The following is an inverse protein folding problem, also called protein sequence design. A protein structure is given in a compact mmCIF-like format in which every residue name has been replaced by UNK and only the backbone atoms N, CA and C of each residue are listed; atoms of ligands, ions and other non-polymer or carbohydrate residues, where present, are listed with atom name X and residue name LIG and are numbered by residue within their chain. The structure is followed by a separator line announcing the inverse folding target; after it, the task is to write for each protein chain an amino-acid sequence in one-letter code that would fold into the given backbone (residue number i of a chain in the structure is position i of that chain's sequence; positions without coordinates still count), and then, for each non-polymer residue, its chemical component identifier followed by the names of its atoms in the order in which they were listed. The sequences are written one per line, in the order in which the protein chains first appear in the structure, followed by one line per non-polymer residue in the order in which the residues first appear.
data_IF_556989558013
#
_entry.id   IF_556989558013
#
_cell.length_a   1.000
_cell.length_b   1.000
_cell.length_c   1.000
_cell.angle_alpha   90.00
_cell.angle_beta   90.00
_cell.angle_gamma   90.00
#
_symmetry.space_group_name_H-M   'P 1'
#
loop_
_entity.id
_entity.type
_entity.pdbx_description
1 polymer ?
#
# COMPACT_ATOMS: atom_id res chain seq x y z
N UNK A 1 -21.41 7.12 -21.13
CA UNK A 1 -20.52 6.02 -20.73
C UNK A 1 -19.81 5.66 -19.33
N UNK A 2 -20.36 4.33 -18.63
CA UNK A 2 -20.39 4.03 -17.24
C UNK A 2 -18.90 2.90 -16.89
N UNK A 3 -18.12 3.09 -16.22
CA UNK A 3 -17.38 2.67 -15.75
C UNK A 3 -17.29 2.57 -14.12
N UNK A 4 -17.20 0.95 -13.93
CA UNK A 4 -17.14 0.64 -12.51
C UNK A 4 -15.17 -0.05 -12.03
N UNK A 5 -14.96 0.14 -10.80
CA UNK A 5 -13.90 0.05 -10.63
C UNK A 5 -14.32 -0.99 -8.95
N UNK A 6 -13.89 -2.44 -9.10
CA UNK A 6 -14.60 -3.04 -7.79
C UNK A 6 -12.76 -3.22 -6.85
N UNK A 7 -13.05 -2.85 -5.75
CA UNK A 7 -11.70 -2.60 -4.94
C UNK A 7 -11.51 -1.34 -4.47
N UNK A 8 -10.96 -0.94 -3.22
CA UNK A 8 -10.37 0.48 -2.97
C UNK A 8 -9.40 0.38 -2.40
N UNK A 9 -8.63 -0.60 -2.73
CA UNK A 9 -6.94 -0.64 -2.72
C UNK A 9 -6.03 0.68 -3.71
N UNK A 10 -4.76 0.25 -3.64
CA UNK A 10 -3.77 0.46 -4.16
C UNK A 10 -3.87 1.15 -5.54
N UNK A 11 -4.68 0.09 -6.29
CA UNK A 11 -4.85 -0.42 -7.88
C UNK A 11 -6.24 0.64 -8.17
N UNK A 12 -7.17 -0.02 -7.57
CA UNK A 12 -8.29 0.57 -7.35
C UNK A 12 -8.46 2.28 -7.43
N UNK A 13 -7.88 2.26 -6.71
CA UNK A 13 -7.35 4.32 -6.29
C UNK A 13 -6.57 4.82 -8.04
N UNK A 14 -6.04 4.11 -8.21
CA UNK A 14 -5.20 4.78 -9.46
C UNK A 14 -5.98 4.20 -10.62
N UNK A 15 -6.59 3.46 -10.87
CA UNK A 15 -7.74 3.16 -12.03
C UNK A 15 -8.91 4.21 -12.04
N UNK A 16 -9.36 4.54 -10.19
CA UNK A 16 -10.04 5.98 -10.26
C UNK A 16 -9.84 7.28 -10.37
N UNK A 17 -8.77 7.36 -10.20
CA UNK A 17 -7.91 8.99 -10.53
C UNK A 17 -7.68 8.79 -12.07
N UNK A 18 -7.18 7.88 -12.76
CA UNK A 18 -6.97 7.81 -14.48
C UNK A 18 -8.11 8.13 -14.78
N UNK A 19 -9.30 7.11 -14.53
CA UNK A 19 -10.81 7.23 -15.17
C UNK A 19 -11.04 9.01 -15.39
N UNK A 20 -11.01 9.57 -13.96
CA UNK A 20 -11.58 10.39 -13.63
C UNK A 20 -10.44 11.65 -14.40
N UNK A 21 -9.47 11.50 -14.05
CA UNK A 21 -8.38 13.00 -14.97
C UNK A 21 -8.69 12.69 -16.69
N UNK A 22 -9.51 11.56 -17.23
CA UNK A 22 -9.74 11.34 -18.48
C UNK A 22 -11.40 11.86 -19.11
N UNK A 23 -12.06 12.00 -17.78
CA UNK A 23 -13.54 13.11 -17.96
C UNK A 23 -14.38 11.85 -17.49
N UNK A 24 -14.35 10.61 -16.89
CA UNK A 24 -14.82 9.67 -16.31
C UNK A 24 -15.38 9.93 -15.01
N UNK A 25 -16.25 10.02 -14.71
CA UNK A 25 -16.89 9.69 -12.89
C UNK A 25 -16.66 8.63 -12.84
N UNK A 26 -15.85 6.89 -12.23
CA UNK A 26 -16.40 5.98 -12.46
C UNK A 26 -16.84 5.55 -11.18
N UNK A 27 -18.12 4.58 -10.79
CA UNK A 27 -18.14 4.05 -9.41
C UNK A 27 -17.28 2.75 -9.02
N UNK A 28 -17.01 3.39 -7.65
CA UNK A 28 -15.92 2.63 -7.14
C UNK A 28 -16.65 1.82 -5.28
N UNK A 29 -16.56 0.24 -5.78
CA UNK A 29 -17.09 -0.45 -5.00
C UNK A 29 -16.01 -0.98 -3.83
N UNK A 30 -16.25 -1.32 -2.83
CA UNK A 30 -14.93 -1.70 -1.46
C UNK A 30 -16.07 -1.27 -0.21
N UNK A 31 -15.80 -2.73 0.46
CA UNK A 31 -16.00 -2.82 1.69
C UNK A 31 -14.99 -1.98 2.70
N UNK A 32 -13.33 -2.68 2.40
CA UNK A 32 -12.31 -2.38 3.21
C UNK A 32 -11.54 -2.31 2.30
N UNK A 33 -9.83 -1.68 2.78
CA UNK A 33 -8.82 -1.33 1.54
C UNK A 33 -7.74 -2.34 1.52
N UNK A 34 -8.58 -3.69 1.56
CA UNK A 34 -7.33 -4.85 1.93
C UNK A 34 -5.84 -4.55 1.87
N UNK A 35 -5.11 -5.13 1.48
CA UNK A 35 -3.77 -5.65 1.85
C UNK A 35 -3.19 -4.03 1.59
N UNK A 36 -3.78 -3.08 0.95
CA UNK A 36 -3.32 -1.61 0.98
C UNK A 36 -2.79 -1.07 2.12
N UNK A 37 -3.86 -1.30 3.00
CA UNK A 37 -3.87 -0.77 4.78
C UNK A 37 -3.21 -1.52 5.25
N UNK A 38 -2.20 -2.75 5.35
CA UNK A 38 -1.31 -3.03 5.71
C UNK A 38 0.16 -2.75 5.31
N UNK A 39 0.62 -1.98 4.62
CA UNK A 39 1.51 -1.41 3.94
C UNK A 39 2.36 -1.03 4.96
N UNK A 40 3.72 -1.13 5.26
CA UNK A 40 4.70 -0.36 6.21
C UNK A 40 4.79 1.22 5.65
N UNK A 41 4.51 1.56 4.35
CA UNK A 41 5.35 2.88 4.02
C UNK A 41 6.54 2.63 2.94
N UNK A 42 7.24 2.06 2.89
CA UNK A 42 7.70 1.89 1.61
C UNK A 42 7.32 1.43 0.65
N UNK A 43 7.24 2.04 -0.86
CA UNK A 43 6.76 1.53 -2.07
C UNK A 43 7.98 0.91 -2.97
N UNK A 44 7.48 -0.20 -3.43
CA UNK A 44 8.37 -0.73 -4.16
C UNK A 44 7.52 -1.44 -5.37
N UNK A 45 8.12 -1.18 -6.72
CA UNK A 45 8.11 -2.34 -7.94
C UNK A 45 8.30 -3.95 -7.72
N UNK A 46 9.09 -4.37 -6.95
CA UNK A 46 10.02 -5.52 -6.82
C UNK A 46 10.47 -5.84 -5.16
N UNK A 47 10.79 -7.23 -4.46
CA UNK A 47 11.45 -7.28 -3.22
C UNK A 47 12.43 -6.43 -2.95
N UNK A 48 12.67 -5.95 -1.99
CA UNK A 48 13.32 -4.26 -1.67
C UNK A 48 15.17 -5.02 -2.09
N UNK A 49 15.37 -6.13 -1.86
CA UNK A 49 16.92 -6.35 -2.25
C UNK A 49 16.93 -6.20 -3.73
N UNK A 50 16.36 -6.36 -4.39
CA UNK A 50 16.17 -6.29 -5.87
C UNK A 50 15.69 -4.89 -6.31
N UNK A 51 15.81 -3.67 -5.61
CA UNK A 51 15.22 -2.49 -5.71
C UNK A 51 16.38 -1.66 -6.71
N UNK A 52 17.75 -2.02 -7.00
CA UNK A 52 18.47 -1.32 -7.79
C UNK A 52 18.17 -1.48 -9.39
N UNK A 53 17.66 -2.72 -9.57
CA UNK A 53 16.86 -2.51 -10.69
C UNK A 53 15.82 -1.75 -11.16
N UNK A 54 16.11 -0.49 -11.59
CA UNK A 54 15.46 0.60 -11.73
C UNK A 54 14.01 0.56 -12.99
N UNK A 55 13.10 -0.18 -11.99
CA UNK A 55 11.99 0.54 -12.78
C UNK A 55 11.65 2.25 -12.53
N UNK A 56 11.74 2.84 -13.76
CA UNK A 56 12.01 4.45 -13.85
C UNK A 56 10.16 4.56 -12.64
N UNK A 57 9.85 5.61 -11.78
CA UNK A 57 8.11 6.08 -12.05
C UNK A 57 8.49 7.03 -13.31
N UNK A 58 7.06 6.37 -13.52
CA UNK A 58 6.70 7.25 -14.88
C UNK A 58 5.87 8.54 -14.48
N UNK A 59 5.94 9.34 -15.91
CA UNK A 59 5.16 10.84 -15.03
C UNK A 59 3.49 10.40 -14.82
N UNK A 60 3.02 9.76 -15.52
CA UNK A 60 1.60 8.84 -15.09
C UNK A 60 1.71 8.41 -13.43
N UNK A 61 2.36 7.60 -12.80
CA UNK A 61 2.62 7.32 -11.48
C UNK A 61 3.13 8.55 -10.91
N UNK A 62 3.41 9.49 -11.28
CA UNK A 62 4.17 10.47 -10.52
C UNK A 62 3.35 11.73 -9.93
N UNK A 63 2.02 11.62 -11.12
CA UNK A 63 1.20 12.67 -11.28
C UNK A 63 -0.06 11.93 -10.17
N UNK A 64 -0.02 10.62 -9.79
CA UNK A 64 -1.04 9.76 -8.77
C UNK A 64 -0.18 9.90 -7.67
N UNK A 65 0.63 10.11 -7.52
CA UNK A 65 1.21 10.14 -6.44
C UNK A 65 1.14 11.43 -5.52
N UNK A 66 1.30 12.10 -6.56
CA UNK A 66 0.71 14.12 -6.23
C UNK A 66 -0.44 14.34 -5.87
N UNK A 67 -1.18 13.37 -6.47
CA UNK A 67 -2.76 13.90 -6.16
C UNK A 67 -3.30 12.93 -5.05
N UNK A 68 -2.88 11.77 -4.80
CA UNK A 68 -2.92 11.23 -3.68
C UNK A 68 -2.51 11.71 -2.33
N UNK A 69 -1.12 12.69 -2.74
CA UNK A 69 -0.73 13.28 -1.63
C UNK A 69 -0.09 12.76 -0.58
N UNK A 70 -0.37 11.44 -0.20
CA UNK A 70 0.28 10.57 0.68
C UNK A 70 2.03 9.79 0.42
N UNK A 71 2.28 10.05 -0.52
CA UNK A 71 3.49 9.56 -1.14
C UNK A 71 4.65 10.54 -1.84
N UNK A 72 5.96 10.25 -1.41
CA UNK A 72 7.00 10.85 -2.18
C UNK A 72 7.45 9.86 -3.09
N UNK A 73 7.47 10.50 -4.10
CA UNK A 73 8.81 9.36 -5.13
C UNK A 73 9.57 9.83 -5.65
N UNK A 74 11.19 9.49 -5.82
CA UNK A 74 12.26 9.60 -5.62
C UNK A 74 12.66 9.46 -7.62
N UNK A 75 13.51 10.33 -7.91
CA UNK A 75 14.07 9.94 -9.13
C UNK A 75 15.10 8.82 -9.09
N UNK A 76 15.70 9.04 -8.27
CA UNK A 76 16.93 7.85 -7.76
C UNK A 76 15.75 7.10 -6.47
N UNK A 77 16.92 6.15 -5.96
CA UNK A 77 16.18 5.41 -5.00
C UNK A 77 16.15 6.06 -3.77
N UNK A 78 15.24 6.23 -2.52
CA UNK A 78 15.36 6.55 -1.38
C UNK A 78 15.88 5.32 -0.33
N UNK A 79 16.49 6.12 0.73
CA UNK A 79 16.52 5.16 1.93
C UNK A 79 15.47 5.25 2.97
N UNK A 80 15.38 4.29 3.42
CA UNK A 80 14.53 3.82 4.55
C UNK A 80 14.68 3.41 5.82
N UNK A 81 14.55 3.84 6.86
CA UNK A 81 14.86 2.53 8.37
C UNK A 81 13.61 1.99 8.54
N UNK A 82 13.67 0.79 8.70
CA UNK A 82 12.37 -0.32 8.88
C UNK A 82 12.41 -0.24 10.50
N UNK A 83 11.45 -0.77 11.04
CA UNK A 83 11.12 -1.07 12.33
C UNK A 83 11.56 -2.13 12.94
N UNK A 84 12.42 -2.95 12.13
CA UNK A 84 12.72 -3.76 12.66
C UNK A 84 14.48 -3.84 12.53
N UNK A 85 14.95 -2.17 12.11
CA UNK A 85 16.42 -2.06 12.58
C UNK A 85 17.01 -1.85 11.24
N UNK A 86 16.47 -1.78 10.20
CA UNK A 86 17.16 -2.58 8.75
C UNK A 86 17.20 -0.95 7.94
N UNK A 87 18.23 -0.82 7.14
CA UNK A 87 18.53 0.11 6.53
C UNK A 87 18.36 -0.36 5.07
N UNK A 88 17.39 -0.07 4.23
CA UNK A 88 16.73 -0.46 2.79
C UNK A 88 16.70 0.38 1.62
N UNK A 89 16.78 0.06 0.41
CA UNK A 89 16.29 1.16 -0.41
C UNK A 89 15.17 0.73 -0.47
N UNK A 90 14.90 1.93 -1.48
CA UNK A 90 12.77 2.10 -1.64
C UNK A 90 13.09 3.35 -2.89
N UNK A 91 11.76 2.48 -3.65
CA UNK A 91 11.24 3.88 -4.94
C UNK A 91 10.59 4.72 -4.37
N UNK A 92 9.82 4.74 -3.22
CA UNK A 92 9.56 5.85 -2.80
C UNK A 92 9.19 5.30 -1.13
N UNK A 93 8.36 6.67 -0.83
CA UNK A 93 8.13 6.28 0.85
C UNK A 93 6.50 6.83 1.09
N UNK A 94 5.74 6.45 2.21
CA UNK A 94 4.81 7.17 2.18
C UNK A 94 5.44 8.56 2.77
N UNK A 95 4.90 9.92 2.91
CA UNK A 95 5.29 10.76 3.52
C UNK A 95 4.92 10.72 4.96
N UNK A 96 6.31 11.39 5.49
CA UNK A 96 6.97 11.23 7.20
C UNK A 96 7.78 10.36 7.11
N UNK A 97 8.05 9.46 6.32
CA UNK A 97 9.09 8.94 6.60
C UNK A 97 10.23 9.37 6.03
N UNK A 98 11.35 8.68 6.80
CA UNK A 98 12.86 9.74 6.88
C UNK A 98 13.39 9.05 5.77
N UNK A 99 14.12 9.96 4.60
CA UNK A 99 15.15 9.77 3.62
C UNK A 99 16.43 9.69 4.45
N UNK A 100 17.15 8.80 4.06
CA UNK A 100 18.11 8.43 4.97
C UNK A 100 19.56 9.23 3.43
N UNK A 101 19.09 9.08 2.60
CA UNK A 101 20.18 9.78 1.95
C UNK A 101 20.33 10.85 2.15
N UNK A 102 18.99 11.35 2.43
CA UNK A 102 19.39 13.22 3.00
C UNK A 102 20.49 13.24 3.98
N UNK A 103 20.56 12.06 4.81
CA UNK A 103 21.27 11.83 5.74
C UNK A 103 22.92 11.36 5.57
N UNK A 104 23.32 11.31 4.37
CA UNK A 104 24.26 10.38 4.19
C UNK A 104 25.30 11.44 4.66
N UNK A 105 26.44 10.44 5.94
CA UNK A 105 27.85 11.21 6.13
C UNK A 105 26.87 12.51 7.36
N UNK A 106 25.88 12.11 8.13
CA UNK A 106 25.39 13.04 8.92
C UNK A 106 25.13 12.06 10.67
N UNK A 107 24.76 12.89 11.28
CA UNK A 107 24.27 12.32 12.80
C UNK A 107 23.11 12.40 13.03
N UNK A 108 22.46 11.38 13.15
CA UNK A 108 21.01 11.04 13.06
C UNK A 108 20.79 10.52 14.48
N UNK A 109 19.87 11.17 15.04
CA UNK A 109 19.17 10.16 16.42
C UNK A 109 17.83 9.64 15.97
N UNK A 110 18.18 8.57 16.77
CA UNK A 110 17.14 7.74 17.19
C UNK A 110 16.48 7.88 18.23
N UNK A 111 14.94 8.24 18.28
CA UNK A 111 14.21 9.32 19.48
C UNK A 111 13.59 8.00 20.31
N UNK A 112 14.52 8.19 21.63
CA UNK A 112 13.95 7.25 22.99
C UNK A 112 12.52 7.98 23.32
N UNK A 113 11.30 7.50 23.24
CA UNK A 113 10.35 8.05 24.16
C UNK A 113 10.29 7.00 25.08
N UNK A 114 10.81 6.24 25.88
CA UNK A 114 10.31 5.31 26.82
C UNK A 114 9.32 3.96 26.50
N UNK A 115 8.92 4.08 25.38
CA UNK A 115 8.12 3.31 24.97
C UNK A 115 8.22 1.48 25.07
N UNK A 116 7.78 0.50 25.17
CA UNK A 116 7.75 -0.72 25.87
C UNK A 116 7.88 -1.86 24.47
N UNK A 117 7.35 -1.05 23.34
CA UNK A 117 7.42 -1.20 21.53
C UNK A 117 8.51 -0.99 20.77
N UNK A 118 9.59 -0.19 21.48
CA UNK A 118 10.59 0.54 20.93
C UNK A 118 11.80 0.64 21.65
N UNK A 119 12.68 0.44 21.27
CA UNK A 119 13.97 -0.17 21.40
C UNK A 119 15.06 0.73 20.89
N UNK A 120 15.07 1.91 21.40
CA UNK A 120 15.98 3.13 20.52
C UNK A 120 17.27 2.58 20.25
N UNK A 121 18.10 2.53 21.52
CA UNK A 121 19.82 1.86 21.35
C UNK A 121 19.61 0.60 20.87
N UNK A 122 18.91 -0.35 20.59
CA UNK A 122 19.33 -1.49 19.94
C UNK A 122 19.06 -1.01 18.08
N UNK A 123 17.83 -0.23 18.09
CA UNK A 123 17.91 0.23 16.66
C UNK A 123 19.14 1.18 16.08
N UNK A 124 19.09 1.97 16.75
CA UNK A 124 20.65 2.70 16.61
C UNK A 124 21.75 2.25 16.29
N UNK A 125 22.50 1.04 17.11
CA UNK A 125 23.26 0.37 16.61
C UNK A 125 23.29 -0.64 15.72
N UNK A 126 21.55 -1.03 15.23
CA UNK A 126 21.48 -2.29 13.86
C UNK A 126 21.77 -1.51 13.10
N UNK A 127 20.86 0.34 12.75
CA UNK A 127 21.16 1.01 11.59
C UNK A 127 22.72 1.33 11.22
N UNK A 128 23.41 1.60 12.72
CA UNK A 128 24.63 2.04 12.33
C UNK A 128 25.27 0.69 11.78
N UNK A 129 25.10 -0.38 11.89
CA UNK A 129 25.86 -1.54 11.80
C UNK A 129 25.62 -1.75 10.25
N UNK A 130 24.68 -1.17 9.53
CA UNK A 130 24.09 -1.26 8.21
C UNK A 130 25.44 -0.80 7.45
N UNK A 131 25.16 -1.77 6.07
CA UNK A 131 25.93 -1.79 5.00
C UNK A 131 26.46 -0.18 4.38
N UNK A 132 25.20 0.47 4.00
CA UNK A 132 25.01 1.66 4.11
C UNK A 132 25.53 2.88 5.03
N UNK A 133 25.33 2.65 6.48
CA UNK A 133 25.79 4.21 7.07
C UNK A 133 26.94 3.80 7.22
N UNK A 134 27.90 2.50 7.09
CA UNK A 134 29.12 2.50 7.03
C UNK A 134 30.02 2.60 5.93
N UNK A 135 29.56 1.97 4.70
CA UNK A 135 29.54 3.41 3.32
C UNK A 135 29.88 4.89 3.38
N UNK A 136 28.28 5.51 3.92
CA UNK A 136 28.06 7.32 3.68
C UNK A 136 28.95 7.57 5.41
N UNK A 137 29.22 6.79 6.55
CA UNK A 137 30.01 7.47 7.35
C UNK A 137 28.89 8.34 8.24
N UNK A 138 27.47 7.36 7.98
CA UNK A 138 26.31 8.05 9.00
C UNK A 138 26.22 7.76 10.07
N UNK A 139 26.00 8.80 11.14
CA UNK A 139 26.29 8.02 12.53
C UNK A 139 24.75 7.99 13.13
N UNK A 140 24.44 6.98 13.67
CA UNK A 140 23.28 6.31 14.35
C UNK A 140 23.27 6.56 15.74
N UNK A 141 22.39 7.20 16.71
CA UNK A 141 22.86 7.16 18.33
C UNK A 141 21.57 7.77 18.81
N UNK A 142 21.26 6.84 19.96
CA UNK A 142 20.12 7.13 20.63
C UNK A 142 19.52 9.06 21.00
N UNK A 143 18.37 9.06 21.39
CA UNK A 143 18.33 10.58 21.57
C UNK A 143 17.13 10.39 22.87
N UNK A 144 17.29 10.49 24.09
CA UNK A 144 15.88 10.40 25.06
C UNK A 144 15.75 11.87 25.05
N UNK A 145 14.05 11.74 24.74
CA UNK A 145 12.89 12.30 24.74
C UNK A 145 11.83 11.84 25.54
N UNK A 146 11.50 12.99 26.68
CA UNK A 146 10.72 13.04 27.29
C UNK A 146 9.22 13.30 27.11
N UNK A 147 8.56 12.93 26.07
CA UNK A 147 6.92 13.17 25.62
C UNK A 147 5.95 12.90 26.53
N UNK A 148 6.24 11.60 27.13
CA UNK A 148 5.22 10.77 26.97
C UNK A 148 4.54 11.44 28.57
N UNK A 149 3.12 11.56 28.53
CA UNK A 149 2.35 12.48 29.47
C UNK A 149 1.64 11.78 30.50
N UNK A 150 1.47 9.95 30.30
CA UNK A 150 1.25 9.35 31.27
C UNK A 150 2.03 7.96 30.82
N UNK A 151 1.94 7.07 32.34
CA UNK A 151 2.94 5.51 32.69
C UNK A 151 1.99 4.71 30.92
N UNK A 152 0.49 5.09 30.87
CA UNK A 152 -0.40 4.01 29.92
C UNK A 152 0.38 4.08 27.96
N UNK A 153 0.95 5.32 28.21
CA UNK A 153 1.71 5.57 25.78
C UNK A 153 2.65 4.70 26.11
N UNK A 154 3.18 4.35 26.87
CA UNK A 154 4.01 3.28 27.19
C UNK A 154 3.68 1.71 25.89
N UNK A 155 2.36 1.70 25.81
CA UNK A 155 2.05 0.39 25.83
C UNK A 155 0.86 0.18 24.77
N UNK A 156 0.16 1.06 25.19
CA UNK A 156 -0.58 1.63 23.71
C UNK A 156 -0.16 1.43 22.45
N UNK A 157 -1.19 0.79 21.35
CA UNK A 157 -0.45 0.76 20.07
C UNK A 157 0.24 1.79 19.56
N UNK A 158 1.30 1.17 18.44
CA UNK A 158 1.86 2.77 17.76
C UNK A 158 0.97 3.66 16.87
N UNK A 159 -0.20 2.28 16.71
CA UNK A 159 -1.42 3.77 15.69
C UNK A 159 -2.20 4.36 16.70
N UNK A 160 -2.47 4.22 17.70
CA UNK A 160 -3.14 5.13 19.13
C UNK A 160 -2.38 6.40 19.51
N UNK A 161 -1.36 5.64 19.41
CA UNK A 161 0.02 6.86 19.85
C UNK A 161 0.16 7.69 18.73
N UNK A 162 0.55 7.44 17.43
CA UNK A 162 0.21 8.47 16.44
C UNK A 162 -0.78 9.22 16.54
N UNK A 163 -1.94 8.44 16.68
CA UNK A 163 -3.46 8.95 16.33
C UNK A 163 -3.53 10.65 18.05
N UNK A 164 -2.63 9.86 18.66
CA UNK A 164 -2.72 11.41 20.09
C UNK A 164 -1.99 12.55 18.96
N UNK A 165 -1.11 12.09 18.78
CA UNK A 165 -0.40 13.38 17.31
C UNK A 165 -0.76 14.67 17.29
N UNK A 166 -2.10 13.73 16.24
CA UNK A 166 -3.09 15.10 15.78
C UNK A 166 -3.61 16.10 15.71
N UNK A 167 -3.57 16.00 17.32
CA UNK A 167 -4.56 17.08 18.13
C UNK A 167 -3.24 18.24 18.24
N UNK A 168 -3.41 19.21 17.89
CA UNK A 168 -1.97 20.35 18.58
C UNK A 168 -1.99 20.58 19.55
N UNK A 169 -1.95 19.99 20.89
CA UNK A 169 -1.64 20.56 22.30
C UNK A 169 -0.63 19.39 22.07
N UNK A 170 -0.61 17.84 21.96
CA UNK A 170 0.34 17.10 21.98
C UNK A 170 1.39 16.83 21.01
N UNK A 171 0.88 17.49 19.99
CA UNK A 171 2.07 17.87 18.73
C UNK A 171 2.70 18.86 19.23
N UNK A 172 2.74 20.07 19.61
CA UNK A 172 3.18 21.15 20.88
C UNK A 172 4.22 20.78 21.69
N UNK A 173 3.39 19.82 22.46
CA UNK A 173 4.28 19.02 24.08
C UNK A 173 4.94 18.27 23.39
N UNK A 174 5.41 17.43 21.58
CA UNK A 174 6.44 17.13 21.55
C UNK A 174 7.35 17.58 21.00
N UNK A 175 7.14 18.69 19.99
CA UNK A 175 8.15 19.83 19.57
C UNK A 175 8.98 20.30 21.09
N UNK A 176 8.28 21.00 21.91
CA UNK A 176 9.01 21.32 23.13
C UNK A 176 9.73 20.15 23.63
N UNK A 177 9.10 18.82 23.96
CA UNK A 177 10.16 17.57 24.50
C UNK A 177 11.41 17.82 23.77
N UNK A 178 11.44 17.42 22.47
CA UNK A 178 12.46 17.26 21.82
C UNK A 178 13.34 18.77 21.99
N UNK A 179 13.00 19.90 21.79
CA UNK A 179 13.47 21.18 22.22
C UNK A 179 13.85 21.30 23.41
N UNK A 180 13.98 20.73 24.28
CA UNK A 180 13.85 21.21 25.64
C UNK A 180 15.64 19.56 25.74
N UNK A 181 15.16 18.42 25.12
CA UNK A 181 16.02 17.59 25.38
C UNK A 181 17.44 17.94 25.52
N UNK A 182 17.97 18.79 24.44
CA UNK A 182 19.38 19.60 24.15
C UNK A 182 20.10 18.51 23.07
N UNK A 183 19.57 18.16 22.90
CA UNK A 183 20.27 17.01 21.34
C UNK A 183 20.35 18.05 20.43
N UNK A 184 21.77 18.22 19.57
CA UNK A 184 21.17 19.08 18.27
C UNK A 184 21.81 17.74 17.04
N UNK A 185 20.88 16.59 16.91
CA UNK A 185 21.50 16.02 15.50
C UNK A 185 21.42 16.88 14.38
N UNK A 186 22.06 16.40 13.24
CA UNK A 186 21.50 16.61 12.00
C UNK A 186 20.59 16.02 11.24
N UNK A 187 19.87 15.03 11.13
CA UNK A 187 18.34 14.80 11.74
C UNK A 187 17.64 13.80 12.61
N UNK A 188 16.72 14.06 12.83
CA UNK A 188 15.43 13.56 13.68
C UNK A 188 15.15 11.88 13.29
N UNK A 189 15.18 10.73 13.92
CA UNK A 189 14.45 9.20 13.41
C UNK A 189 13.10 8.61 14.57
N UNK A 190 12.16 8.85 14.38
CA UNK A 190 11.58 8.41 15.27
C UNK A 190 10.71 7.04 14.67
N UNK A 191 10.41 6.61 15.79
CA UNK A 191 9.01 5.36 15.46
C UNK A 191 8.14 5.65 14.59
N UNK A 192 6.96 4.93 14.37
CA UNK A 192 6.02 5.57 13.24
C UNK A 192 4.43 6.25 13.66
N UNK A 193 4.62 6.90 14.47
CA UNK A 193 4.31 8.00 16.05
C UNK A 193 3.78 9.27 15.29
N UNK A 194 3.58 9.91 14.16
CA UNK A 194 4.17 11.23 14.11
C UNK A 194 2.60 11.70 13.29
N UNK A 195 1.36 11.21 13.79
CA UNK A 195 0.45 11.98 13.33
C UNK A 195 0.22 10.34 12.57
N UNK A 196 -1.57 10.87 12.06
CA UNK A 196 -2.36 9.89 11.19
C UNK A 196 -2.91 10.76 10.40
N UNK A 197 -3.72 11.58 10.35
CA UNK A 197 -4.16 13.08 9.92
C UNK A 197 -3.23 14.22 9.74
N UNK A 198 -2.30 14.59 10.30
CA UNK A 198 -1.55 15.81 9.95
C UNK A 198 -0.40 15.39 9.48
N UNK A 199 0.83 16.24 8.89
CA UNK A 199 2.32 15.67 8.12
C UNK A 199 2.91 16.56 9.50
N UNK A 200 2.85 16.09 10.43
CA UNK A 200 3.57 16.06 11.92
C UNK A 200 5.28 15.80 11.71
N UNK A 201 5.68 15.08 10.76
CA UNK A 201 7.11 15.16 10.57
C UNK A 201 7.59 16.22 9.30
N UNK A 202 6.69 16.81 8.57
CA UNK A 202 6.88 18.54 8.07
C UNK A 202 7.22 19.07 9.12
N UNK A 203 5.90 19.51 9.72
CA UNK A 203 6.23 20.46 10.72
C UNK A 203 7.02 20.42 11.68
N UNK A 204 7.25 19.51 12.18
CA UNK A 204 8.54 19.05 13.15
C UNK A 204 10.26 19.49 12.46
N UNK A 205 10.04 18.92 11.22
CA UNK A 205 11.19 19.60 10.51
C UNK A 205 11.28 20.87 9.94
N UNK A 206 10.45 21.78 10.02
CA UNK A 206 10.44 23.21 9.56
C UNK A 206 10.58 23.96 10.81
N UNK A 207 9.69 23.53 12.04
CA UNK A 207 10.21 24.28 13.18
C UNK A 207 11.37 23.79 14.39
N UNK A 208 12.54 22.92 14.02
CA UNK A 208 13.87 22.08 14.51
C UNK A 208 14.86 22.26 13.39
N UNK A 209 14.72 22.70 11.80
CA UNK A 209 15.44 23.11 10.55
C UNK A 209 16.24 21.94 10.64
N UNK A 210 15.95 20.87 10.55
CA UNK A 210 16.62 19.69 10.34
C UNK A 210 15.80 18.79 9.64
N UNK A 211 15.94 17.69 8.93
CA UNK A 211 15.10 16.81 8.66
C UNK A 211 14.23 16.23 9.70
N UNK A 212 13.29 15.91 10.11
CA UNK A 212 12.77 14.54 10.74
C UNK A 212 11.68 13.77 10.09
N UNK A 213 11.78 12.80 9.98
CA UNK A 213 10.93 11.28 10.03
C UNK A 213 10.53 10.53 11.07
N UNK A 214 9.97 9.19 9.92
CA UNK A 214 9.82 8.25 10.92
C UNK A 214 10.09 6.57 9.95
N UNK A 215 10.39 5.56 10.80
CA UNK A 215 10.70 4.38 10.30
C UNK A 215 9.78 4.07 9.53
N UNK A 216 9.48 2.90 8.57
CA UNK A 216 8.63 2.09 8.49
C UNK A 216 7.56 1.69 9.73
N UNK A 217 6.64 1.41 9.33
CA UNK A 217 5.21 0.96 10.51
C UNK A 217 5.25 -0.31 10.24
N UNK A 218 4.51 -0.97 11.10
CA UNK A 218 4.15 -2.38 11.20
C UNK A 218 2.48 -2.88 11.01
N UNK A 219 2.17 -4.04 10.05
CA UNK A 219 1.03 -3.59 9.60
C UNK A 219 -0.28 -3.05 10.51
N UNK A 220 -1.23 -2.84 9.54
CA UNK A 220 -1.70 -2.17 10.22
C UNK A 220 -1.41 -0.58 10.96
N UNK A 221 -0.07 0.18 10.62
CA UNK A 221 0.41 1.26 11.82
C UNK A 221 -0.41 2.30 10.83
N UNK A 222 0.68 3.37 10.71
CA UNK A 222 0.36 4.59 10.83
C UNK A 222 0.20 5.05 9.43
N UNK A 223 1.22 4.47 8.50
CA UNK A 223 1.73 4.21 7.59
C UNK A 223 0.00 4.19 5.93
N UNK A 224 -0.30 2.80 6.76
CA UNK A 224 -1.33 2.14 5.90
C UNK A 224 -2.78 3.12 6.28
N UNK A 225 -2.55 3.91 7.41
CA UNK A 225 -3.65 5.15 7.77
C UNK A 225 -3.89 6.14 7.10
N UNK A 226 -2.19 6.57 6.93
CA UNK A 226 -2.73 7.78 6.00
C UNK A 226 -2.40 7.25 4.72
N UNK A 227 -2.53 6.49 4.32
CA UNK A 227 -2.92 5.91 2.77
C UNK A 227 -4.75 5.98 2.53
N UNK A 228 -4.97 5.42 3.59
CA UNK A 228 -6.69 5.35 3.94
C UNK A 228 -7.54 6.37 3.81
N UNK A 229 -6.85 7.49 4.80
CA UNK A 229 -7.56 8.56 4.34
C UNK A 229 -6.97 9.58 3.28
N UNK A 230 -6.23 9.44 2.58
CA UNK A 230 -5.13 10.10 1.17
C UNK A 230 -6.59 9.14 0.38
N UNK A 231 -6.73 7.94 0.08
CA UNK A 231 -7.70 7.65 -0.84
C UNK A 231 -9.02 8.08 -0.86
N UNK A 232 -9.35 7.91 0.78
CA UNK A 232 -11.13 8.43 0.94
C UNK A 232 -11.30 9.93 0.52
N UNK A 233 -10.35 10.89 0.21
CA UNK A 233 -10.15 12.13 0.01
C UNK A 233 -10.26 12.17 -1.82
N UNK A 234 -9.28 11.16 -1.80
CA UNK A 234 -9.46 11.36 -3.46
C UNK A 234 -10.22 10.91 -4.21
N UNK A 235 -10.81 9.59 -3.31
CA UNK A 235 -12.29 9.01 -4.44
C UNK A 235 -13.41 9.46 -3.80
N UNK A 236 -13.35 10.27 -3.06
CA UNK A 236 -14.71 11.37 -2.64
C UNK A 236 -14.65 12.40 -3.19
N UNK A 237 -13.58 13.24 -4.36
CA UNK A 237 -13.47 14.11 -4.92
C UNK A 237 -14.26 13.23 -6.21
N UNK A 238 -13.21 12.44 -6.89
CA UNK A 238 -13.25 12.37 -8.15
C UNK A 238 -13.89 11.09 -8.62
N UNK A 239 -14.90 10.17 -7.80
CA UNK A 239 -15.48 8.75 -7.78
C UNK A 239 -16.92 8.93 -7.05
N UNK A 240 -18.21 8.03 -7.62
CA UNK A 240 -19.34 7.34 -7.10
C UNK A 240 -18.83 6.56 -6.16
N UNK A 241 -18.75 6.74 -4.82
CA UNK A 241 -18.04 5.45 -4.03
C UNK A 241 -19.66 4.78 -3.45
N UNK A 242 -19.09 3.37 -2.82
CA UNK A 242 -20.25 2.29 -2.99
C UNK A 242 -19.22 2.02 -1.50
N UNK A 243 -19.41 2.20 -0.79
CA UNK A 243 -18.81 1.09 0.70
C UNK A 243 -19.80 -0.12 0.84
N UNK A 244 -19.54 -0.99 -0.17
CA UNK A 244 -20.59 -2.23 -0.05
C UNK A 244 -20.16 -3.38 -0.34
N UNK A 245 -19.68 -4.52 -0.15
CA UNK A 245 -19.54 -5.81 -0.35
C UNK A 245 -19.89 -6.28 -2.37
N UNK A 246 -19.38 -6.38 -3.27
CA UNK A 246 -19.81 -7.17 -4.28
C UNK A 246 -20.03 -8.48 -3.91
N UNK A 247 -21.13 -8.86 -4.66
CA UNK A 247 -21.66 -10.02 -4.66
C UNK A 247 -21.50 -11.17 -5.98
N UNK A 248 -21.69 -10.39 -6.96
CA UNK A 248 -21.76 -10.90 -8.27
C UNK A 248 -21.98 -10.03 -9.14
N UNK A 249 -20.35 -10.07 -10.13
CA UNK A 249 -20.60 -9.36 -11.28
C UNK A 249 -21.33 -10.22 -12.61
N UNK A 250 -21.91 -9.91 -13.14
CA UNK A 250 -22.52 -10.59 -14.39
C UNK A 250 -22.37 -9.89 -15.49
N UNK A 251 -22.48 -10.87 -17.14
CA UNK A 251 -22.30 -10.23 -17.97
C UNK A 251 -24.03 -9.84 -18.66
N UNK A 252 -23.88 -8.41 -19.01
CA UNK A 252 -25.20 -8.22 -19.56
C UNK A 252 -25.14 -7.79 -20.82
N UNK A 253 -25.65 -8.06 -21.99
CA UNK A 253 -25.39 -7.28 -23.23
C UNK A 253 -23.83 -7.57 -23.80
N UNK A 254 -23.90 -6.14 -24.05
CA UNK A 254 -22.52 -5.88 -24.02
C UNK A 254 -21.44 -5.25 -22.96
N UNK A 255 -21.93 -5.25 -21.95
CA UNK A 255 -21.81 -5.31 -20.80
C UNK A 255 -21.79 -5.65 -19.71
N UNK A 256 -21.72 -4.80 -17.95
CA UNK A 256 -21.78 -6.36 -17.25
C UNK A 256 -22.56 -5.31 -16.08
N UNK A 257 -23.28 -6.09 -15.15
CA UNK A 257 -23.95 -5.88 -14.12
C UNK A 257 -23.26 -5.80 -13.00
N UNK A 258 -22.89 -5.21 -11.45
CA UNK A 258 -22.87 -5.29 -10.85
C UNK A 258 -23.48 -5.26 -9.75
N UNK A 259 -23.52 -6.65 -8.60
CA UNK A 259 -24.65 -6.51 -8.06
C UNK A 259 -23.67 -6.07 -6.46
N UNK A 260 -23.94 -5.74 -5.30
CA UNK A 260 -23.69 -4.89 -4.19
C UNK A 260 -24.72 -5.38 -2.84
N UNK A 261 -24.09 -5.72 -1.89
CA UNK A 261 -24.93 -6.35 -0.71
C UNK A 261 -25.64 -4.84 -0.25
N UNK A 262 -26.89 -4.71 -0.21
CA UNK A 262 -27.78 -3.38 -0.07
C UNK A 262 -27.97 -2.25 -0.56
N UNK A 263 -27.57 -2.38 -1.99
CA UNK A 263 -26.99 -1.58 -2.87
C UNK A 263 -28.29 -2.32 -4.29
N UNK A 264 -28.64 -1.36 -4.81
CA UNK A 264 -28.84 -1.63 -6.46
C UNK A 264 -28.42 -1.95 -7.25
N UNK A 265 -27.74 -2.94 -8.44
CA UNK A 265 -27.54 -3.24 -8.71
C UNK A 265 -27.03 -2.35 -10.16
N UNK A 266 -26.09 -1.84 -10.73
CA UNK A 266 -25.60 -1.28 -11.17
C UNK A 266 -24.76 -1.77 -12.66
N UNK A 267 -25.52 -1.16 -14.25
CA UNK A 267 -25.01 -1.63 -15.13
C UNK A 267 -23.72 -0.70 -15.81
N UNK A 268 -22.57 -1.41 -16.17
CA UNK A 268 -21.61 -0.50 -16.47
C UNK A 268 -21.38 -1.34 -17.98
N UNK A 269 -20.23 -0.33 -19.17
CA UNK A 269 -19.71 -0.98 -20.11
C UNK A 269 -18.75 -1.28 -20.00
N UNK A 270 -17.60 -0.92 -19.01
CA UNK A 270 -16.71 -1.60 -18.75
C UNK A 270 -16.29 -1.66 -17.23
N UNK A 271 -14.98 -2.90 -16.57
CA UNK A 271 -15.39 -2.66 -15.32
C UNK A 271 -13.56 -3.15 -14.83
N UNK A 272 -13.29 -2.77 -13.92
CA UNK A 272 -11.57 -2.81 -13.29
C UNK A 272 -11.81 -3.45 -12.32
N UNK A 273 -11.14 -5.14 -12.06
CA UNK A 273 -11.32 -5.73 -11.06
C UNK A 273 -9.98 -5.54 -10.48
N UNK A 274 -10.03 -4.84 -9.36
CA UNK A 274 -8.86 -4.64 -8.41
C UNK A 274 -9.39 -4.85 -6.82
N UNK A 275 -9.43 -6.19 -7.12
CA UNK A 275 -10.26 -7.20 -5.75
C UNK A 275 -9.28 -7.48 -5.04
N UNK A 276 -7.54 -7.29 -5.16
CA UNK A 276 -6.69 -7.95 -4.34
C UNK A 276 -6.72 -9.08 -4.66
N UNK A 277 -5.35 -9.72 -4.13
CA UNK A 277 -5.37 -11.55 -4.42
C UNK A 277 -5.55 -12.32 -2.77
N UNK A 278 -4.84 -13.07 -2.27
CA UNK A 278 -4.94 -14.14 -1.60
C UNK A 278 -5.30 -12.79 0.26
N UNK A 279 -4.09 -12.33 0.47
CA UNK A 279 -3.58 -11.04 1.81
C UNK A 279 -4.72 -9.77 1.38
N UNK A 280 -5.61 -9.70 0.61
CA UNK A 280 -6.52 -8.76 0.48
C UNK A 280 -7.81 -9.57 0.38
N UNK A 281 -8.32 -10.52 0.51
CA UNK A 281 -9.44 -11.18 0.38
C UNK A 281 -10.01 -11.15 -0.60
N UNK A 282 -9.67 -10.70 -1.58
CA UNK A 282 -10.03 -10.55 -3.29
C UNK A 282 -9.61 -12.05 -3.65
N UNK A 283 -9.29 -12.71 -3.32
CA UNK A 283 -8.91 -14.30 -3.81
C UNK A 283 -8.91 -15.35 -2.36
N UNK A 284 -9.88 -15.97 -2.20
CA UNK A 284 -10.21 -17.37 -1.25
C UNK A 284 -9.08 -18.31 -1.46
N UNK A 285 -8.50 -18.84 -0.51
CA UNK A 285 -8.36 -20.30 -0.66
C UNK A 285 -9.38 -21.24 0.01
N UNK A 286 -9.77 -22.27 -0.32
CA UNK A 286 -10.55 -22.55 0.62
C UNK A 286 -10.15 -24.35 0.41
N UNK A 287 -10.49 -24.58 1.64
CA UNK A 287 -10.46 -26.52 2.39
C UNK A 287 -11.22 -27.45 1.47
N UNK A 288 -11.35 -27.93 0.57
CA UNK A 288 -12.16 -28.98 -0.15
C UNK A 288 -12.52 -30.34 0.80
N UNK A 289 -13.25 -30.56 1.92
CA UNK A 289 -13.48 -31.78 2.23
C UNK A 289 -13.98 -33.24 1.83
N UNK A 290 -14.44 -32.53 0.54
CA UNK A 290 -15.13 -33.69 0.03
C UNK A 290 -14.25 -34.61 -1.01
N UNK A 291 -13.17 -34.25 -1.04
CA UNK A 291 -11.82 -34.37 -2.21
C UNK A 291 -10.98 -34.48 -0.85
N UNK A 292 -10.37 -35.75 -0.55
CA UNK A 292 -9.17 -35.95 0.37
C UNK A 292 -8.02 -34.62 0.29
N UNK A 293 -8.06 -34.09 0.48
CA UNK A 293 -7.20 -32.77 0.91
C UNK A 293 -6.78 -31.83 -0.36
N UNK A 294 -7.84 -31.89 -1.07
CA UNK A 294 -7.97 -30.79 -1.74
C UNK A 294 -7.66 -29.26 -1.93
N UNK A 295 -7.08 -28.59 -2.33
CA UNK A 295 -7.21 -27.03 -1.70
C UNK A 295 -7.72 -26.37 -3.40
N UNK A 296 -8.40 -25.37 -3.40
CA UNK A 296 -9.00 -24.67 -4.05
C UNK A 296 -8.60 -23.17 -3.90
N UNK A 297 -8.73 -22.62 -5.16
CA UNK A 297 -9.01 -20.95 -5.49
C UNK A 297 -10.50 -20.87 -5.39
N UNK A 298 -10.99 -19.89 -5.54
CA UNK A 298 -12.10 -19.01 -5.68
C UNK A 298 -12.05 -17.75 -5.82
N UNK A 299 -12.66 -16.74 -6.58
CA UNK A 299 -13.16 -15.36 -6.21
C UNK A 299 -13.62 -15.05 -4.92
N UNK A 300 -13.78 -13.84 -4.36
CA UNK A 300 -14.67 -13.45 -2.76
C UNK A 300 -16.30 -13.61 -3.31
N UNK A 301 -16.24 -13.51 -4.38
CA UNK A 301 -17.89 -12.89 -5.28
C UNK A 301 -18.13 -14.03 -6.76
N UNK A 302 -19.00 -13.78 -6.96
CA UNK A 302 -19.55 -14.56 -8.19
C UNK A 302 -18.91 -13.75 -9.62
N UNK A 303 -18.30 -14.27 -10.27
CA UNK A 303 -17.82 -13.47 -11.53
C UNK A 303 -17.45 -14.56 -12.52
N UNK A 304 -17.45 -14.41 -14.01
CA UNK A 304 -17.27 -15.27 -15.00
C UNK A 304 -15.75 -14.96 -15.63
N UNK A 305 -15.09 -15.09 -14.63
CA UNK A 305 -13.25 -14.92 -14.53
C UNK A 305 -12.96 -16.27 -14.07
N UNK A 306 -11.64 -16.12 -15.03
CA UNK A 306 -10.91 -17.54 -14.75
C UNK A 306 -9.86 -17.03 -13.78
N UNK A 307 -9.10 -18.19 -12.65
CA UNK A 307 -8.17 -18.04 -11.90
C UNK A 307 -7.30 -18.81 -12.57
N UNK A 308 -5.46 -18.22 -12.44
CA UNK A 308 -4.40 -18.83 -12.85
C UNK A 308 -3.60 -18.79 -11.76
N UNK A 309 -2.18 -19.92 -11.75
CA UNK A 309 -1.20 -19.98 -11.34
C UNK A 309 -0.29 -20.73 -11.92
N UNK A 310 0.89 -19.86 -12.02
CA UNK A 310 1.75 -20.73 -12.44
C UNK A 310 1.76 -20.49 -14.29
N UNK A 311 0.79 -19.77 -14.84
CA UNK A 311 -0.04 -19.99 -16.09
C UNK A 311 -0.64 -20.99 -16.56
N UNK A 312 -1.01 -21.43 -15.45
CA UNK A 312 -2.76 -22.89 -15.99
C UNK A 312 -3.59 -22.38 -15.01
N UNK A 313 -4.67 -22.33 -15.44
CA UNK A 313 -5.94 -22.00 -15.45
C UNK A 313 -6.28 -23.41 -14.08
N UNK A 314 -7.02 -22.36 -12.73
CA UNK A 314 -6.89 -22.60 -11.50
C UNK A 314 -8.53 -23.26 -11.50
N UNK A 315 -9.41 -24.11 -11.96
CA UNK A 315 -10.65 -24.03 -11.71
C UNK A 315 -11.28 -24.80 -10.45
N UNK A 316 -12.27 -23.68 -9.91
CA UNK A 316 -12.85 -24.69 -8.49
C UNK A 316 -11.68 -24.83 -7.37
N UNK A 317 -11.99 -26.56 -7.09
CA UNK A 317 -11.40 -26.89 -6.31
C UNK A 317 -9.99 -27.88 -7.12
N UNK A 318 -9.20 -27.36 -7.48
CA UNK A 318 -7.74 -27.89 -8.08
C UNK A 318 -7.32 -28.70 -7.24
N UNK A 319 -5.98 -29.53 -8.13
CA UNK A 319 -6.07 -30.67 -7.59
C UNK A 319 -4.11 -30.33 -7.57
N UNK A 320 -4.64 -29.08 -7.29
CA UNK A 320 -3.04 -28.78 -6.00
C UNK A 320 -2.75 -29.20 -5.00
N UNK A 321 -2.01 -30.75 -4.91
CA UNK A 321 -1.82 -31.47 -4.25
C UNK A 321 -1.07 -30.47 -3.07
N UNK A 322 -0.87 -30.98 -1.53
CA UNK A 322 -0.78 -30.42 -0.77
C UNK A 322 1.38 -30.13 -0.78
N UNK A 323 1.68 -31.18 -1.78
CA UNK A 323 2.90 -31.63 -2.30
C UNK A 323 3.33 -30.67 -3.13
N UNK A 324 2.73 -30.10 -3.95
CA UNK A 324 3.06 -28.84 -4.82
C UNK A 324 3.24 -27.91 -4.16
N UNK A 325 2.39 -27.11 -2.58
CA UNK A 325 2.91 -26.03 -2.47
C UNK A 325 3.92 -26.01 -1.49
N UNK A 326 4.47 -27.44 -0.74
CA UNK A 326 5.86 -27.91 -0.25
C UNK A 326 6.30 -27.38 -1.04
N UNK A 327 6.70 -28.21 -2.16
CA UNK A 327 7.78 -28.02 -3.13
C UNK A 327 7.72 -26.67 -3.43
N UNK A 328 6.87 -26.07 -4.00
CA UNK A 328 7.15 -24.34 -4.41
C UNK A 328 7.31 -23.43 -3.43
N UNK A 329 6.86 -23.89 -1.95
CA UNK A 329 6.72 -23.09 -1.57
C UNK A 329 5.42 -22.25 -1.03
N UNK A 330 5.51 -21.50 -0.02
CA UNK A 330 4.14 -20.43 0.44
C UNK A 330 4.17 -18.98 -0.65
N UNK A 331 5.31 -19.03 -1.59
CA UNK A 331 5.57 -17.48 -1.83
C UNK A 331 4.61 -17.62 -3.04
N UNK A 332 4.37 -18.98 -3.68
CA UNK A 332 3.16 -19.73 -4.79
C UNK A 332 2.24 -19.18 -4.29
N UNK A 333 1.31 -19.12 -3.44
CA UNK A 333 0.19 -19.06 -2.75
C UNK A 333 -0.29 -16.95 -3.86
N UNK A 334 1.33 -16.23 -3.83
CA UNK A 334 1.09 -14.90 -3.60
C UNK A 334 0.84 -14.72 -5.35
N UNK A 335 1.00 -15.68 -5.70
CA UNK A 335 1.35 -15.56 -7.48
C UNK A 335 -0.58 -15.71 -8.13
N UNK A 336 -1.24 -16.60 -7.40
CA UNK A 336 -3.03 -16.80 -7.88
C UNK A 336 -2.96 -15.32 -7.92
N UNK A 337 -4.22 -15.46 -9.48
CA UNK A 337 -4.73 -14.17 -9.13
C UNK A 337 -5.90 -14.59 -10.85
N UNK A 338 -6.69 -13.36 -11.43
CA UNK A 338 -7.26 -13.38 -12.39
C UNK A 338 -6.28 -13.46 -13.62
N UNK A 339 -6.61 -14.43 -14.53
CA UNK A 339 -5.65 -14.61 -15.60
C UNK A 339 -6.44 -13.63 -16.59
N UNK A 340 -5.42 -12.46 -16.99
CA UNK A 340 -5.86 -11.65 -17.71
C UNK A 340 -3.92 -10.93 -18.97
N UNK A 341 -4.30 -10.60 -19.98
CA UNK A 341 -3.24 -10.39 -20.44
C UNK A 341 -2.55 -9.39 -20.37
N UNK A 342 -0.98 -9.19 -20.95
CA UNK A 342 -0.14 -7.55 -20.66
C UNK A 342 -0.96 -6.69 -20.47
N UNK A 343 -2.03 -6.45 -21.51
CA UNK A 343 -3.00 -4.93 -21.85
C UNK A 343 -4.12 -5.05 -20.57
N UNK A 344 -3.77 -5.88 -19.18
CA UNK A 344 -5.04 -6.31 -17.98
C UNK A 344 -6.38 -6.40 -18.74
N UNK A 345 -6.51 -6.91 -19.94
CA UNK A 345 -7.94 -7.17 -20.32
C UNK A 345 -8.00 -8.81 -19.92
N UNK A 346 -9.04 -9.15 -18.85
CA UNK A 346 -9.56 -10.23 -18.44
C UNK A 346 -9.80 -11.36 -19.75
N UNK A 347 -9.08 -12.43 -19.72
CA UNK A 347 -9.26 -13.71 -20.92
C UNK A 347 -10.64 -13.76 -21.19
N UNK A 348 -11.14 -14.16 -22.17
CA UNK A 348 -12.73 -14.24 -22.90
C UNK A 348 -13.64 -13.17 -22.09
N UNK A 349 -13.40 -11.89 -21.59
CA UNK A 349 -14.13 -10.84 -20.69
C UNK A 349 -14.37 -9.62 -21.37
N UNK A 350 -14.51 -9.26 -22.89
CA UNK A 350 -14.20 -7.99 -23.66
C UNK A 350 -15.18 -7.29 -22.64
N UNK A 351 -14.52 -5.90 -22.06
CA UNK A 351 -14.63 -5.17 -21.22
C UNK A 351 -14.59 -5.32 -19.61
N UNK A 352 -13.76 -6.46 -19.11
CA UNK A 352 -13.23 -6.63 -18.38
C UNK A 352 -12.21 -6.38 -18.16
N UNK A 353 -11.38 -5.85 -17.30
CA UNK A 353 -9.55 -5.45 -16.87
C UNK A 353 -9.12 -5.59 -15.54
N UNK A 354 -8.22 -6.19 -15.00
CA UNK A 354 -7.88 -6.72 -13.97
C UNK A 354 -6.73 -5.46 -13.22
N UNK A 355 -6.32 -5.78 -12.32
CA UNK A 355 -5.36 -5.01 -11.67
C UNK A 355 -4.78 -4.82 -10.34
N UNK A 356 -3.83 -4.69 -9.72
CA UNK A 356 -3.09 -4.90 -8.86
C UNK A 356 -2.65 -6.29 -8.56
N UNK A 357 -3.08 -6.64 -7.31
CA UNK A 357 -2.82 -8.14 -6.58
C UNK A 357 -3.72 -8.98 -7.16
N UNK A 358 -5.07 -8.24 -7.98
CA UNK A 358 -6.20 -9.43 -8.47
C UNK A 358 -5.38 -10.34 -9.60
N UNK A 359 -4.01 -9.71 -10.10
CA UNK A 359 -3.71 -10.18 -11.15
C UNK A 359 -2.77 -11.22 -11.14
N UNK A 360 -3.01 -12.67 -11.86
CA UNK A 360 -1.93 -13.59 -11.54
C UNK A 360 -0.23 -13.44 -11.78
N UNK A 361 0.65 -13.91 -11.04
CA UNK A 361 1.82 -13.69 -11.62
C UNK A 361 2.55 -12.51 -11.92
N UNK A 362 2.21 -11.29 -10.85
CA UNK A 362 2.89 -10.10 -11.02
C UNK A 362 2.95 -9.79 -9.25
N UNK A 363 4.46 -8.83 -9.17
CA UNK A 363 4.98 -8.91 -8.11
C UNK A 363 3.76 -8.24 -7.32
N UNK A 364 3.74 -8.25 -5.90
CA UNK A 364 2.22 -8.14 -4.86
C UNK A 364 3.07 -6.68 -4.16
N UNK A 365 3.42 -5.53 -5.00
CA UNK A 365 3.94 -4.29 -4.42
C UNK A 365 3.54 -3.07 -5.04
N UNK A 366 3.31 -1.81 -4.07
CA UNK A 366 2.68 -0.89 -4.03
C UNK A 366 2.72 0.07 -5.17
N UNK A 367 3.63 -0.06 -6.08
CA UNK A 367 4.18 0.65 -7.20
C UNK A 367 4.05 0.06 -8.30
N UNK A 368 3.75 -1.03 -8.50
CA UNK A 368 3.51 -2.05 -9.58
C UNK A 368 1.78 -2.01 -9.62
N UNK A 369 0.99 -2.10 -8.10
CA UNK A 369 -0.28 -2.00 -8.25
C UNK A 369 -1.20 -0.73 -8.25
N UNK A 370 -0.56 0.11 -8.51
CA UNK A 370 -0.68 1.87 -9.03
C UNK A 370 -0.50 1.63 -10.37
N UNK A 371 0.56 1.06 -11.35
CA UNK A 371 0.60 1.14 -12.17
C UNK A 371 -0.10 0.35 -12.76
N UNK A 372 -0.70 -0.65 -12.57
CA UNK A 372 -1.32 -1.78 -13.04
C UNK A 372 -2.78 -1.28 -13.03
N UNK A 373 -3.14 -0.57 -12.02
CA UNK A 373 -4.51 0.32 -11.82
C UNK A 373 -4.24 1.35 -13.13
N UNK A 374 -3.35 2.34 -13.15
CA UNK A 374 -3.93 3.47 -14.17
C UNK A 374 -3.47 2.78 -15.35
N UNK A 375 -3.02 1.86 -15.98
CA UNK A 375 -2.85 0.72 -16.91
C UNK A 375 -4.24 -0.01 -17.32
N UNK A 376 -5.03 -0.37 -16.20
CA UNK A 376 -6.26 -0.93 -16.42
C UNK A 376 -7.57 -0.25 -16.86
N UNK A 377 -7.42 1.05 -15.94
CA UNK A 377 -8.18 2.39 -16.34
C UNK A 377 -8.31 2.64 -18.04
N UNK A 378 -7.01 3.33 -18.31
CA UNK A 378 -6.86 3.41 -19.67
C UNK A 378 -7.41 2.64 -21.05
N UNK A 379 -6.81 1.23 -20.32
CA UNK A 379 -7.86 -0.02 -21.21
C UNK A 379 -8.94 0.12 -21.53
N UNK A 380 -9.46 0.07 -20.11
CA UNK A 380 -10.94 0.68 -19.84
C UNK A 380 -11.80 1.47 -20.91
N UNK A 381 -11.42 2.67 -20.63
CA UNK A 381 -11.62 3.81 -21.56
C UNK A 381 -11.51 3.55 -23.19
N UNK A 382 -10.13 3.25 -23.27
CA UNK A 382 -9.91 2.49 -24.72
C UNK A 382 -11.09 1.65 -25.36
N UNK A 383 -11.41 0.48 -24.72
CA UNK A 383 -12.65 -0.02 -25.04
C UNK A 383 -14.39 0.84 -25.50
N UNK A 384 -13.73 1.10 -24.21
CA UNK A 384 -16.10 1.80 -24.42
C UNK A 384 -15.36 2.81 -25.40
N UNK A 385 -14.72 3.39 -25.69
CA UNK A 385 -14.71 4.36 -26.92
C UNK A 385 -14.93 3.94 -28.21
N UNK A 386 -14.13 3.18 -27.97
CA UNK A 386 -14.51 1.84 -29.34
C UNK A 386 -15.56 1.12 -29.16
N UNK A 387 -16.26 1.19 -28.77
CA UNK A 387 -17.76 0.38 -28.69
C UNK A 387 -19.09 1.53 -28.74
N UNK A 388 -18.91 2.83 -27.97
CA UNK A 388 -19.78 3.80 -28.85
C UNK A 388 -19.47 4.37 -30.22
#
# INVERSE_FOLDING_TARGET
MKVAVLGGGIAGVAAAFELARQGVRPSVYFEHSGSSGLYGGALDFEVWDRVTALAEVDEDLARFAEALGAWQLGSVALRVATLEGNVRPARGAARGLLDLERCAGKRVAVVDLERDDWDAPLLAASFAASSWARQTHTHFYEARVRALQNGFERRISGYDFAALHDTPERSQALLSAVQVSGVTPDAWLFGPWLGIERALADELSQALRVPVGETTSGLGGAAGARFERARDRLLERDADVHRARVTQLARVGSGYRVTALEREPGEFSAVVLATGGVAAGGVALERSFERRGGTGFSLSFDAPVALELNREVVEGVSSLSSVDFVARGLGTLLEVGIAAGADAAVRDNPGLFAAGDALAGRPRMALEAARSGLNAAQRALDYVRRST
#
